data_IF_071073854413
#
_entry.id   IF_071073854413
#
_cell.length_a   1.000
_cell.length_b   1.000
_cell.length_c   1.000
_cell.angle_alpha   90.00
_cell.angle_beta   90.00
_cell.angle_gamma   90.00
#
_symmetry.space_group_name_H-M   'P 1'
#
loop_
_entity.id
_entity.type
_entity.pdbx_description
1 polymer ?
#
# COMPACT_ATOMS: atom_id res chain seq x y z
N UNK A 1 -61.04 -1.93 -2.43
CA UNK A 1 -60.84 -2.99 -1.98
C UNK A 1 -59.20 -2.99 -3.17
N UNK A 2 -59.57 -3.36 -4.06
CA UNK A 2 -58.17 -3.31 -5.32
C UNK A 2 -57.19 -2.40 -5.16
N UNK A 3 -57.68 -1.16 -5.09
CA UNK A 3 -56.62 -0.41 -4.70
C UNK A 3 -55.41 -0.53 -3.65
N UNK A 4 -56.33 -0.58 -2.27
CA UNK A 4 -55.37 -0.72 -0.90
C UNK A 4 -54.55 -2.35 -1.28
N UNK A 5 -55.44 -3.42 -2.31
CA UNK A 5 -54.20 -4.45 -1.95
C UNK A 5 -52.68 -4.03 -2.89
N UNK A 6 -53.20 -3.41 -4.48
CA UNK A 6 -51.79 -2.47 -4.84
C UNK A 6 -50.93 -1.59 -3.80
N UNK A 7 -51.25 -1.22 -2.88
CA UNK A 7 -50.37 -0.20 -2.15
C UNK A 7 -49.80 -1.37 -1.04
N UNK A 8 -50.48 -2.55 -0.84
CA UNK A 8 -49.83 -3.10 0.17
C UNK A 8 -48.93 -4.09 -0.65
N UNK A 9 -49.41 -4.72 -1.71
CA UNK A 9 -48.21 -5.40 -2.59
C UNK A 9 -47.12 -4.60 -3.17
N UNK A 10 -46.98 -3.02 -3.72
CA UNK A 10 -45.97 -2.45 -3.59
C UNK A 10 -45.10 -1.90 -2.30
N UNK A 11 -45.17 -1.91 -1.28
CA UNK A 11 -45.19 -1.68 0.27
C UNK A 11 -44.28 -3.01 0.73
N UNK A 12 -44.88 -4.28 0.35
CA UNK A 12 -43.88 -5.46 0.30
C UNK A 12 -43.31 -5.75 -0.37
N UNK A 13 -43.14 -5.50 -1.62
CA UNK A 13 -41.95 -5.20 -2.59
C UNK A 13 -40.56 -4.87 -2.34
N UNK A 14 -41.10 -2.89 -2.05
CA UNK A 14 -40.08 -2.05 -1.54
C UNK A 14 -39.85 -3.01 -0.21
N UNK A 15 -40.31 -3.15 0.71
CA UNK A 15 -39.67 -3.97 1.96
C UNK A 15 -39.05 -5.08 1.84
N UNK A 16 -39.44 -5.51 0.85
CA UNK A 16 -38.52 -7.55 0.54
C UNK A 16 -37.15 -6.65 -0.26
N UNK A 17 -37.26 -5.64 -0.92
CA UNK A 17 -36.23 -5.00 -1.65
C UNK A 17 -34.92 -4.10 -0.90
N UNK A 18 -35.73 -3.63 0.10
CA UNK A 18 -34.57 -3.38 1.10
C UNK A 18 -34.10 -4.25 2.21
N UNK A 19 -35.07 -5.52 2.39
CA UNK A 19 -34.47 -6.59 3.33
C UNK A 19 -33.66 -7.33 2.17
N UNK A 20 -33.87 -7.39 1.06
CA UNK A 20 -32.51 -8.15 -0.05
C UNK A 20 -31.29 -7.18 0.14
N UNK A 21 -31.14 -6.08 0.18
CA UNK A 21 -30.09 -4.96 0.28
C UNK A 21 -29.26 -4.77 1.62
N UNK A 22 -30.03 -5.92 2.00
CA UNK A 22 -29.17 -6.31 3.83
C UNK A 22 -28.21 -7.05 4.30
N UNK A 23 -28.42 -8.10 3.46
CA UNK A 23 -27.49 -9.43 3.41
C UNK A 23 -26.10 -9.29 2.43
N UNK A 24 -25.72 -8.18 2.37
CA UNK A 24 -24.27 -7.94 1.99
C UNK A 24 -23.43 -7.24 2.81
N UNK A 25 -23.26 -7.92 4.00
CA UNK A 25 -21.88 -6.61 4.84
C UNK A 25 -20.46 -6.73 3.99
N UNK A 26 -20.67 -6.94 2.79
CA UNK A 26 -19.31 -6.55 1.89
C UNK A 26 -19.79 -5.27 1.32
N UNK A 27 -19.36 -4.03 1.39
CA UNK A 27 -20.29 -2.59 0.81
C UNK A 27 -20.00 -2.47 0.09
N UNK A 28 -20.66 -1.47 -1.07
CA UNK A 28 -20.74 -1.25 -2.47
C UNK A 28 -19.11 -1.02 -2.50
N UNK A 29 -18.45 -1.74 -3.99
CA UNK A 29 -17.38 -1.66 -4.64
C UNK A 29 -17.41 0.05 -5.32
N UNK A 30 -16.67 0.91 -5.31
CA UNK A 30 -16.46 2.82 -5.32
C UNK A 30 -15.01 2.54 -6.30
N UNK A 31 -14.97 3.81 -7.16
CA UNK A 31 -13.49 3.95 -7.98
C UNK A 31 -13.31 5.18 -7.53
N UNK A 32 -12.35 5.53 -7.55
CA UNK A 32 -11.49 6.71 -6.81
C UNK A 32 -10.16 6.76 -7.84
N UNK A 33 -9.78 7.36 -8.65
CA UNK A 33 -8.63 7.64 -9.52
C UNK A 33 -8.08 6.53 -9.88
N UNK A 34 -6.95 5.85 -9.73
CA UNK A 34 -6.39 4.59 -9.85
C UNK A 34 -7.01 3.40 -9.15
N UNK A 35 -7.91 3.48 -8.52
CA UNK A 35 -8.47 2.24 -7.69
C UNK A 35 -10.06 1.74 -7.44
N UNK A 36 -9.81 0.71 -6.93
CA UNK A 36 -11.33 0.48 -6.98
C UNK A 36 -11.96 -0.14 -5.28
N UNK A 37 -12.23 0.35 -4.00
CA UNK A 37 -12.41 0.25 -3.18
C UNK A 37 -13.40 0.27 -2.60
N UNK A 38 -13.50 -0.32 -1.31
CA UNK A 38 -14.78 -0.32 -0.11
C UNK A 38 -14.38 0.70 1.09
N UNK A 39 -15.88 0.38 1.54
CA UNK A 39 -15.85 1.81 2.88
C UNK A 39 -15.66 0.70 4.06
N UNK A 40 -14.85 0.20 5.12
CA UNK A 40 -15.53 0.02 6.04
C UNK A 40 -16.71 0.86 7.31
N UNK A 41 -17.43 0.04 7.82
CA UNK A 41 -19.05 0.40 7.86
C UNK A 41 -18.41 1.13 9.28
N UNK A 42 -17.92 0.36 10.35
CA UNK A 42 -17.70 0.85 11.44
C UNK A 42 -16.67 1.56 11.95
N UNK A 43 -15.56 1.55 11.34
CA UNK A 43 -14.35 2.48 11.15
C UNK A 43 -14.21 3.67 9.93
N UNK A 44 -15.09 3.69 8.86
CA UNK A 44 -15.00 4.45 7.84
C UNK A 44 -14.40 4.83 7.13
N UNK A 45 -12.69 3.90 7.44
CA UNK A 45 -11.82 3.49 6.59
C UNK A 45 -11.97 2.85 5.17
N UNK A 46 -10.94 3.51 4.23
CA UNK A 46 -11.26 2.38 2.98
C UNK A 46 -10.50 1.50 2.90
N UNK A 47 -10.88 0.12 2.32
CA UNK A 47 -10.58 -0.96 2.14
C UNK A 47 -10.03 -1.00 0.85
N UNK A 48 -8.98 -1.25 0.24
CA UNK A 48 -8.58 -1.00 -1.45
C UNK A 48 -9.02 -2.04 -1.95
N UNK A 49 -9.84 -2.11 -2.82
CA UNK A 49 -10.23 -3.71 -3.63
C UNK A 49 -9.26 -4.32 -4.72
N UNK A 50 -8.59 -3.10 -5.20
CA UNK A 50 -7.89 -3.54 -6.79
C UNK A 50 -7.38 -2.03 -7.66
N UNK A 51 -7.58 -2.46 -8.92
CA UNK A 51 -7.29 -1.22 -9.93
C UNK A 51 -8.25 -1.05 -10.75
N UNK A 52 -8.42 0.68 -10.73
CA UNK A 52 -9.87 0.73 -11.72
C UNK A 52 -8.99 0.64 -13.21
N UNK A 53 -10.02 0.72 -14.36
CA UNK A 53 -9.76 0.68 -15.61
C UNK A 53 -8.15 1.70 -15.43
N UNK A 54 -8.86 3.00 -15.31
CA UNK A 54 -7.17 3.82 -15.44
C UNK A 54 -6.18 3.17 -14.63
N UNK A 55 -5.93 2.36 -13.82
CA UNK A 55 -5.23 2.43 -12.48
C UNK A 55 -4.59 0.82 -13.29
N UNK A 56 -5.30 0.12 -14.01
CA UNK A 56 -4.66 -0.77 -15.14
C UNK A 56 -3.61 -0.34 -16.32
N UNK A 57 -3.53 0.94 -16.72
CA UNK A 57 -3.02 1.40 -17.63
C UNK A 57 -2.04 2.10 -17.48
N UNK A 58 -1.41 1.80 -15.83
CA UNK A 58 -0.35 2.65 -15.28
C UNK A 58 0.68 1.55 -15.70
N UNK A 59 2.05 2.45 -15.43
CA UNK A 59 3.63 1.40 -15.65
C UNK A 59 4.04 1.30 -14.00
N UNK A 60 3.39 2.02 -13.39
CA UNK A 60 3.79 2.39 -11.75
C UNK A 60 2.18 2.88 -10.76
N UNK A 61 2.38 2.39 -9.94
CA UNK A 61 1.43 2.42 -8.84
C UNK A 61 1.82 2.32 -7.48
N UNK A 62 1.64 3.40 -6.86
CA UNK A 62 1.70 3.64 -5.18
C UNK A 62 0.71 3.58 -4.53
N UNK A 63 0.14 2.95 -3.81
CA UNK A 63 -0.60 2.64 -2.83
C UNK A 63 -0.88 3.95 -2.12
N UNK A 64 -2.06 4.78 -1.80
CA UNK A 64 -2.20 5.98 -0.66
C UNK A 64 -2.48 5.19 0.31
N UNK A 65 -1.63 6.00 1.24
CA UNK A 65 -2.54 6.16 2.78
C UNK A 65 -3.91 6.61 3.06
N UNK A 66 -3.85 7.94 2.17
CA UNK A 66 -5.31 8.49 2.75
C UNK A 66 -5.91 8.10 1.09
N UNK A 67 -7.20 7.88 0.74
CA UNK A 67 -8.37 8.33 -0.09
C UNK A 67 -9.48 9.09 -0.29
N UNK A 68 -9.59 9.99 -0.81
CA UNK A 68 -10.51 10.99 -0.40
C UNK A 68 -10.53 11.46 0.80
N UNK A 69 -9.69 11.80 1.41
CA UNK A 69 -9.84 12.67 2.36
C UNK A 69 -9.71 10.99 3.86
N UNK A 70 -9.88 10.06 3.64
CA UNK A 70 -9.72 8.68 4.60
C UNK A 70 -8.68 8.02 4.65
N UNK A 71 -8.09 7.28 5.83
CA UNK A 71 -7.45 6.13 6.23
C UNK A 71 -7.66 5.12 4.92
N UNK A 72 -6.67 4.56 4.39
CA UNK A 72 -6.61 3.53 3.77
C UNK A 72 -6.05 2.23 5.01
N UNK A 73 -6.96 1.70 5.48
CA UNK A 73 -6.52 0.67 6.31
C UNK A 73 -5.87 -0.79 6.23
N UNK A 74 -6.96 -1.43 4.75
CA UNK A 74 -6.07 -2.62 3.83
C UNK A 74 -6.30 -2.33 3.07
N UNK A 75 -5.27 -3.44 2.24
CA UNK A 75 -5.74 -4.43 0.72
C UNK A 75 -6.33 -5.82 0.43
N UNK A 76 -7.45 -5.75 0.12
CA UNK A 76 -8.51 -6.29 0.38
C UNK A 76 -9.06 -6.27 1.67
N UNK A 77 -10.41 -7.28 2.13
CA UNK A 77 -10.95 -7.29 3.38
C UNK A 77 -11.46 -8.70 4.01
N UNK A 78 -11.69 -9.03 5.14
CA UNK A 78 -12.11 -10.04 5.83
C UNK A 78 -12.97 -9.61 6.40
N UNK A 79 -14.47 -10.20 6.48
CA UNK A 79 -15.82 -10.34 7.17
C UNK A 79 -15.87 -11.45 8.16
N UNK A 80 -16.86 -11.58 8.49
CA UNK A 80 -17.20 -12.70 9.47
C UNK A 80 -17.40 -13.84 8.77
N UNK A 81 -17.94 -14.03 7.95
CA UNK A 81 -18.45 -14.92 6.87
C UNK A 81 -17.68 -14.93 5.57
N UNK A 82 -16.55 -14.87 5.35
CA UNK A 82 -15.51 -14.51 4.27
C UNK A 82 -14.62 -13.66 4.12
N UNK A 83 -13.66 -14.02 3.29
CA UNK A 83 -13.00 -12.49 2.88
C UNK A 83 -12.98 -12.45 1.67
N UNK A 84 -12.51 -10.88 1.07
CA UNK A 84 -12.35 -10.25 -0.02
C UNK A 84 -11.25 -9.86 -0.26
N UNK A 85 -10.70 -11.26 -1.24
CA UNK A 85 -8.93 -10.90 -1.32
C UNK A 85 -9.04 -9.47 -2.94
N UNK A 86 -8.04 -8.43 -2.34
CA UNK A 86 -7.84 -7.79 -3.20
C UNK A 86 -7.32 -8.29 -4.79
N UNK A 87 -8.11 -7.50 -5.71
CA UNK A 87 -7.88 -7.81 -7.37
C UNK A 87 -7.00 -6.79 -8.18
N UNK A 88 -5.96 -7.06 -8.06
CA UNK A 88 -5.10 -5.97 -8.94
C UNK A 88 -4.47 -7.08 -10.10
N UNK A 89 -5.23 -6.15 -11.32
CA UNK A 89 -4.88 -6.76 -12.69
C UNK A 89 -4.39 -6.16 -13.38
N UNK A 90 -3.56 -6.18 -13.85
CA UNK A 90 -2.99 -5.09 -15.34
C UNK A 90 -1.91 -5.83 -16.06
N UNK A 91 -1.45 -5.83 -17.62
CA UNK A 91 -0.98 -5.87 -18.28
C UNK A 91 0.67 -4.97 -18.16
N UNK A 92 0.14 -4.34 -17.93
CA UNK A 92 0.99 -2.94 -17.77
C UNK A 92 1.94 -2.64 -16.59
N UNK A 93 1.38 -2.89 -15.83
CA UNK A 93 2.46 -2.63 -14.29
C UNK A 93 3.54 -3.29 -14.53
N UNK A 94 4.69 -2.36 -13.79
CA UNK A 94 6.25 -2.92 -13.96
C UNK A 94 6.68 -2.63 -11.89
N UNK A 95 5.85 -1.34 -11.74
CA UNK A 95 6.38 -1.30 -10.03
C UNK A 95 5.17 -0.87 -9.36
N UNK A 96 5.12 -0.97 -8.22
CA UNK A 96 4.29 -1.11 -7.44
C UNK A 96 4.72 -0.66 -6.08
N UNK A 97 4.33 -0.07 -5.30
CA UNK A 97 4.91 0.59 -3.92
C UNK A 97 3.90 0.39 -2.95
N UNK A 98 4.44 -0.17 -2.00
CA UNK A 98 3.39 -0.39 -0.92
C UNK A 98 3.86 0.45 0.59
N UNK A 99 3.21 1.57 0.82
CA UNK A 99 4.04 2.11 1.82
C UNK A 99 3.64 1.40 3.04
N UNK A 100 4.00 1.57 4.61
CA UNK A 100 3.69 1.00 5.50
C UNK A 100 1.85 1.28 5.94
N UNK A 101 1.93 0.87 7.33
CA UNK A 101 0.50 1.44 8.10
C UNK A 101 -0.55 0.97 7.61
N UNK A 102 -0.82 -0.53 6.85
CA UNK A 102 -1.65 -1.25 6.33
C UNK A 102 -2.18 -1.84 8.04
N UNK A 103 -3.11 -2.32 8.54
CA UNK A 103 -3.63 -3.13 9.06
C UNK A 103 -3.56 -4.64 9.06
N UNK A 104 -4.02 -4.54 7.96
CA UNK A 104 -4.02 -5.72 7.00
C UNK A 104 -3.59 -5.90 5.36
N UNK A 105 -3.17 -6.84 5.02
CA UNK A 105 -3.28 -7.03 3.42
C UNK A 105 -3.57 -8.71 3.01
N UNK A 106 -4.47 -8.95 2.15
CA UNK A 106 -5.44 -9.74 1.65
C UNK A 106 -5.54 -9.89 0.39
N UNK A 107 -4.67 -10.50 0.02
CA UNK A 107 -4.47 -11.04 -1.62
C UNK A 107 -4.89 -12.52 -1.84
N UNK A 108 -5.39 -12.92 -2.68
CA UNK A 108 -5.29 -14.42 -3.42
C UNK A 108 -4.10 -14.89 -3.89
N UNK A 109 -3.96 -16.61 -4.02
CA UNK A 109 -2.57 -16.73 -4.71
C UNK A 109 -1.98 -16.12 -6.16
N UNK A 110 -3.20 -15.90 -6.47
CA UNK A 110 -2.95 -15.37 -7.97
C UNK A 110 -2.44 -13.94 -7.90
N UNK A 111 -2.11 -13.18 -7.11
CA UNK A 111 -2.30 -12.00 -7.05
C UNK A 111 -1.14 -11.35 -7.86
N UNK A 112 -0.21 -12.21 -7.96
CA UNK A 112 1.07 -11.51 -9.22
C UNK A 112 0.82 -12.32 -10.34
N UNK A 113 0.22 -13.26 -10.73
CA UNK A 113 -0.45 -14.14 -11.65
C UNK A 113 -1.27 -12.80 -12.57
N UNK A 114 -1.68 -11.65 -11.59
CA UNK A 114 -2.62 -10.86 -12.70
C UNK A 114 -1.72 -9.62 -12.98
N UNK A 115 -0.46 -9.73 -12.82
CA UNK A 115 0.48 -8.30 -12.71
C UNK A 115 1.43 -9.46 -13.61
N UNK A 116 1.63 -10.25 -14.85
CA UNK A 116 2.58 -10.99 -15.32
C UNK A 116 3.87 -9.64 -15.59
N UNK A 117 3.61 -8.67 -15.69
CA UNK A 117 4.81 -7.50 -16.24
C UNK A 117 5.57 -6.76 -15.02
N UNK A 118 4.96 -7.38 -13.75
CA UNK A 118 5.74 -6.28 -12.49
C UNK A 118 7.00 -7.58 -12.00
N UNK A 119 8.18 -6.08 -12.01
CA UNK A 119 9.35 -6.33 -12.20
C UNK A 119 9.79 -5.96 -10.59
N UNK A 120 9.67 -4.96 -10.49
CA UNK A 120 9.72 -4.32 -8.70
C UNK A 120 8.72 -4.11 -8.07
N UNK A 121 8.83 -4.57 -6.89
CA UNK A 121 7.84 -4.35 -5.94
C UNK A 121 8.45 -3.60 -4.37
N UNK A 122 8.48 -2.45 -3.86
CA UNK A 122 8.54 -1.84 -2.80
C UNK A 122 7.44 -1.88 -1.55
N UNK A 123 8.14 -2.18 -0.51
CA UNK A 123 7.69 -2.31 0.78
C UNK A 123 8.26 -1.67 2.19
N UNK A 124 7.08 -0.49 2.29
CA UNK A 124 8.13 0.09 3.17
C UNK A 124 7.76 -0.54 4.96
N UNK A 125 6.59 -1.11 4.88
CA UNK A 125 7.05 -2.51 6.42
C UNK A 125 6.70 -3.51 5.59
N UNK A 126 6.68 -5.07 5.94
CA UNK A 126 6.52 -6.00 5.62
C UNK A 126 5.58 -6.66 7.04
N UNK A 127 4.08 -6.40 6.05
CA UNK A 127 3.13 -6.79 7.30
C UNK A 127 2.93 -8.16 6.87
N UNK A 128 2.97 -8.60 8.02
CA UNK A 128 2.72 -10.12 8.56
C UNK A 128 1.24 -10.70 8.17
N UNK A 129 1.23 -11.78 7.40
CA UNK A 129 0.20 -12.35 6.61
C UNK A 129 1.17 -12.87 5.49
N UNK A 130 1.87 -13.61 5.48
CA UNK A 130 2.65 -14.99 5.24
C UNK A 130 3.19 -15.05 3.40
N UNK A 131 1.79 -14.75 2.95
CA UNK A 131 1.96 -14.59 1.51
C UNK A 131 2.08 -13.31 0.60
N UNK A 132 2.38 -12.33 0.99
CA UNK A 132 2.94 -11.53 0.26
C UNK A 132 4.46 -11.22 -0.25
N UNK A 133 4.80 -11.44 0.68
CA UNK A 133 6.53 -11.17 0.24
C UNK A 133 7.04 -12.26 -0.91
N UNK A 134 5.96 -13.28 -1.09
CA UNK A 134 6.10 -13.54 -1.96
C UNK A 134 6.41 -12.32 -3.87
N UNK A 135 7.57 -12.30 -4.02
CA UNK A 135 7.65 -11.74 -5.42
C UNK A 135 6.92 -13.01 -6.61
N UNK A 136 6.78 -12.50 -7.81
CA UNK A 136 6.09 -13.83 -8.83
C UNK A 136 8.34 -14.08 -8.78
N UNK A 137 8.55 -15.11 -9.38
CA UNK A 137 9.75 -15.93 -9.77
C UNK A 137 10.65 -15.11 -10.75
N UNK A 138 10.11 -13.99 -11.31
CA UNK A 138 10.57 -12.72 -12.05
C UNK A 138 10.65 -11.49 -11.33
N UNK A 139 9.85 -10.73 -10.20
CA UNK A 139 9.86 -9.60 -9.67
C UNK A 139 10.81 -9.16 -8.62
N UNK A 140 11.43 -8.50 -8.34
CA UNK A 140 12.52 -7.82 -7.24
C UNK A 140 11.61 -7.38 -6.23
N UNK A 141 11.88 -7.85 -5.17
CA UNK A 141 11.24 -7.21 -3.85
C UNK A 141 12.02 -6.01 -3.15
N UNK A 142 12.16 -4.80 -3.13
CA UNK A 142 12.49 -3.82 -2.16
C UNK A 142 12.00 -3.48 -0.68
N UNK A 143 13.05 -4.07 0.21
CA UNK A 143 12.60 -3.16 1.74
C UNK A 143 13.77 -2.61 2.36
N UNK A 144 13.50 -2.02 3.52
CA UNK A 144 14.18 -1.34 4.14
C UNK A 144 15.82 -2.59 4.85
N UNK A 145 16.63 -2.33 5.07
CA UNK A 145 18.17 -2.85 5.81
C UNK A 145 17.03 -3.49 7.27
N UNK A 146 16.98 -2.78 7.81
CA UNK A 146 15.89 -3.30 9.21
C UNK A 146 14.98 -3.92 9.23
N UNK A 147 14.06 -4.05 7.93
CA UNK A 147 13.29 -5.26 8.43
C UNK A 147 13.84 -6.25 7.40
N UNK A 148 15.04 -6.00 6.61
CA UNK A 148 15.37 -7.62 6.25
C UNK A 148 16.27 -8.22 7.30
N UNK A 149 16.59 -7.54 8.15
CA UNK A 149 17.65 -8.31 9.01
C UNK A 149 16.80 -8.61 10.58
N UNK A 150 15.62 -8.01 10.80
CA UNK A 150 15.38 -7.63 12.21
C UNK A 150 13.74 -8.52 12.18
N UNK A 151 13.38 -9.01 11.02
CA UNK A 151 11.80 -9.56 10.22
C UNK A 151 12.38 -11.14 11.11
N UNK A 152 12.36 -11.64 12.01
CA UNK A 152 12.04 -13.08 12.31
C UNK A 152 11.22 -13.90 11.24
N UNK A 153 10.06 -13.51 11.42
CA UNK A 153 8.93 -13.97 10.77
C UNK A 153 9.33 -14.40 9.45
N UNK A 154 9.58 -13.37 8.60
CA UNK A 154 9.97 -12.98 7.08
C UNK A 154 11.10 -14.63 6.64
N UNK A 155 12.18 -14.56 8.16
CA UNK A 155 13.10 -15.62 7.83
C UNK A 155 12.19 -16.90 8.22
N UNK A 156 11.48 -17.32 9.13
CA UNK A 156 11.27 -18.45 9.47
C UNK A 156 9.64 -18.53 8.50
N UNK A 157 9.11 -18.19 7.75
CA UNK A 157 8.54 -18.14 6.99
C UNK A 157 9.20 -19.15 5.51
N UNK A 158 10.08 -19.02 5.50
CA UNK A 158 10.70 -19.41 4.44
C UNK A 158 11.08 -19.45 3.17
N UNK A 159 11.09 -17.98 3.35
CA UNK A 159 11.07 -16.74 1.81
C UNK A 159 12.65 -17.46 1.53
N UNK A 160 12.36 -17.24 -0.47
CA UNK A 160 13.51 -17.26 -1.11
C UNK A 160 14.40 -15.89 -1.04
N UNK A 161 15.30 -15.74 -0.22
CA UNK A 161 15.95 -14.30 -0.49
C UNK A 161 16.46 -14.07 -1.72
N UNK A 162 16.80 -14.78 -2.38
CA UNK A 162 17.17 -14.29 -4.03
C UNK A 162 16.44 -13.55 -5.01
N UNK A 163 14.80 -13.21 -4.49
CA UNK A 163 14.29 -12.22 -5.18
C UNK A 163 14.33 -10.66 -4.03
N UNK A 164 14.89 -11.10 -2.63
CA UNK A 164 14.94 -9.36 -1.86
C UNK A 164 16.07 -8.71 -2.43
N UNK A 165 15.95 -7.43 -2.26
CA UNK A 165 16.40 -6.39 -2.19
C UNK A 165 16.98 -5.42 -1.15
N UNK A 166 17.86 -4.68 -0.57
CA UNK A 166 17.76 -3.37 0.27
C UNK A 166 17.62 -2.59 -0.16
N UNK A 167 16.23 -1.33 0.00
CA UNK A 167 16.44 -0.14 -0.27
C UNK A 167 17.69 0.76 -0.05
N UNK A 168 18.01 1.49 -0.78
CA UNK A 168 18.95 2.59 -0.21
C UNK A 168 18.45 4.15 -0.01
N UNK A 169 17.00 3.83 -0.38
CA UNK A 169 16.74 5.45 0.31
C UNK A 169 14.89 4.74 1.43
N UNK A 170 15.30 5.49 2.29
CA UNK A 170 14.21 5.06 3.35
C UNK A 170 13.62 5.71 4.00
N UNK A 171 11.97 6.04 3.97
CA UNK A 171 11.14 7.58 4.57
C UNK A 171 11.16 6.97 6.17
N UNK A 172 11.24 7.44 7.20
CA UNK A 172 10.79 7.15 8.54
C UNK A 172 9.62 7.52 9.07
N UNK A 173 8.92 7.27 9.16
CA UNK A 173 6.92 8.17 10.19
C UNK A 173 7.80 9.06 11.22
N UNK A 174 8.83 8.72 12.25
CA UNK A 174 9.60 10.04 13.13
C UNK A 174 8.41 10.31 14.15
N UNK A 175 8.06 9.23 14.66
CA UNK A 175 6.94 9.21 15.37
C UNK A 175 7.53 9.05 17.00
N UNK A 176 9.24 8.78 16.78
CA UNK A 176 9.77 8.59 18.32
C UNK A 176 10.32 6.53 18.06
N UNK A 177 9.88 6.14 17.46
CA UNK A 177 10.16 4.88 16.93
C UNK A 177 11.01 4.99 15.52
N UNK A 178 11.70 3.52 14.82
CA UNK A 178 12.05 3.36 13.75
C UNK A 178 11.68 2.68 12.80
N UNK A 179 9.85 3.52 12.81
CA UNK A 179 9.18 2.64 11.95
C UNK A 179 9.37 3.36 10.68
N UNK A 180 9.61 2.50 9.59
CA UNK A 180 9.55 2.54 8.19
C UNK A 180 8.47 2.91 7.67
N UNK A 181 7.96 4.04 6.37
CA UNK A 181 7.04 4.16 6.07
C UNK A 181 6.97 3.85 4.42
N UNK A 182 7.93 3.58 4.07
CA UNK A 182 8.28 4.12 2.52
C UNK A 182 9.33 4.03 1.78
N UNK A 183 9.98 3.00 0.91
CA UNK A 183 11.39 2.50 0.00
C UNK A 183 11.72 3.10 -1.04
N UNK A 184 12.41 3.02 -1.53
CA UNK A 184 12.79 3.59 -2.84
C UNK A 184 14.30 3.13 -2.90
N UNK A 185 14.77 2.64 -4.34
CA UNK A 185 16.30 2.61 -4.76
C UNK A 185 16.57 3.20 -6.32
N UNK A 186 17.16 4.06 -5.78
CA UNK A 186 17.87 4.94 -6.94
C UNK A 186 19.73 4.96 -6.70
N UNK A 187 20.09 5.75 -8.12
CA UNK A 187 21.29 5.45 -8.46
C UNK A 187 21.58 6.99 -8.62
N UNK A 188 22.49 7.84 -8.19
CA UNK A 188 22.66 9.61 -8.78
C UNK A 188 21.62 10.30 -9.65
N UNK A 189 20.78 9.60 -8.61
CA UNK A 189 19.15 10.55 -9.45
C UNK A 189 18.37 10.94 -8.38
N UNK A 190 17.19 12.11 -8.30
CA UNK A 190 16.17 12.68 -7.71
C UNK A 190 15.36 11.18 -7.53
N UNK A 191 14.65 10.60 -6.16
CA UNK A 191 13.99 9.63 -6.30
C UNK A 191 12.99 9.55 -7.12
N UNK A 192 13.05 8.49 -7.30
CA UNK A 192 11.31 7.89 -8.58
C UNK A 192 10.10 8.35 -8.06
N UNK A 193 9.42 8.31 -6.72
CA UNK A 193 8.36 8.42 -6.56
C UNK A 193 8.44 9.59 -5.35
N UNK A 194 7.28 10.46 -5.09
CA UNK A 194 6.80 11.25 -3.86
C UNK A 194 6.02 9.80 -3.28
N UNK A 195 6.31 10.13 -1.77
CA UNK A 195 5.60 9.20 -1.17
C UNK A 195 4.78 9.55 -0.89
N UNK A 196 3.12 9.22 -0.57
CA UNK A 196 2.04 9.60 -0.70
C UNK A 196 2.11 9.90 1.33
N UNK A 197 1.38 11.19 1.18
CA UNK A 197 1.20 11.25 2.65
C UNK A 197 1.38 10.21 3.32
N UNK A 198 1.89 10.13 4.75
CA UNK A 198 1.77 9.31 5.73
C UNK A 198 0.62 9.57 6.64
N UNK A 199 -0.55 8.66 7.55
CA UNK A 199 -1.43 9.26 8.23
C UNK A 199 -0.62 9.27 9.74
N UNK A 200 -0.79 10.13 10.83
CA UNK A 200 -0.73 9.95 12.01
C UNK A 200 -1.61 10.55 13.00
N UNK A 201 -2.22 9.42 13.87
CA UNK A 201 -3.55 10.60 14.45
C UNK A 201 -3.05 11.70 15.46
N UNK A 202 -3.71 12.89 15.38
CA UNK A 202 -3.60 13.92 16.28
C UNK A 202 -2.22 15.10 15.77
N UNK A 203 -1.76 14.39 14.49
CA UNK A 203 -0.82 15.58 14.15
C UNK A 203 -0.86 15.51 12.38
N UNK A 204 -1.08 17.01 12.27
CA UNK A 204 -0.85 17.22 10.65
C UNK A 204 0.56 16.81 10.08
N UNK A 205 0.91 16.54 8.77
CA UNK A 205 1.89 16.07 8.41
C UNK A 205 2.78 17.55 6.90
N UNK A 206 4.04 17.79 7.82
CA UNK A 206 4.46 19.12 6.93
C UNK A 206 5.26 19.35 6.11
N UNK A 207 5.55 17.37 5.73
CA UNK A 207 6.83 16.93 4.35
C UNK A 207 7.86 16.14 5.16
N UNK A 208 8.73 16.08 4.12
CA UNK A 208 9.50 15.55 3.81
C UNK A 208 10.86 16.17 4.69
N UNK A 209 11.82 15.19 5.40
CA UNK A 209 13.12 16.23 5.52
C UNK A 209 13.96 15.45 5.87
N UNK A 210 15.59 16.07 5.83
CA UNK A 210 16.55 15.00 5.36
C UNK A 210 17.22 14.64 6.90
N UNK A 211 16.85 15.18 8.49
CA UNK A 211 16.99 14.98 9.20
C UNK A 211 15.73 14.38 10.21
N UNK A 212 16.00 14.15 11.48
CA UNK A 212 14.98 13.28 12.36
C UNK A 212 14.54 14.68 12.48
N UNK A 213 15.19 15.87 13.00
CA UNK A 213 14.69 17.28 13.77
C UNK A 213 14.03 17.99 13.08
N UNK A 214 14.22 17.60 11.62
CA UNK A 214 13.04 18.17 10.87
C UNK A 214 13.75 19.68 10.45
N UNK A 215 14.50 19.72 9.78
CA UNK A 215 15.53 21.41 9.80
C UNK A 215 15.42 21.69 8.11
N UNK A 216 15.93 20.71 7.75
CA UNK A 216 16.25 20.70 6.14
C UNK A 216 15.32 20.14 5.19
N UNK A 217 13.84 20.96 5.13
CA UNK A 217 13.22 20.10 3.99
C UNK A 217 13.54 19.08 2.42
N UNK A 218 13.60 17.80 2.32
CA UNK A 218 13.91 17.31 1.24
C UNK A 218 12.92 18.14 -0.04
N UNK A 219 13.96 18.21 -1.05
CA UNK A 219 13.13 18.84 -2.49
C UNK A 219 13.06 17.79 -3.36
N UNK A 220 12.31 16.83 -3.94
CA UNK A 220 12.03 16.23 -4.44
C UNK A 220 12.53 16.61 -6.39
N UNK A 221 12.70 17.56 -6.13
CA UNK A 221 12.98 18.15 -7.75
C UNK A 221 14.81 18.08 -7.43
N UNK A 222 15.02 18.76 -6.49
CA UNK A 222 16.47 18.73 -7.20
C UNK A 222 17.27 17.99 -5.97
N UNK A 223 17.13 17.48 -4.63
CA UNK A 223 17.80 16.51 -4.02
C UNK A 223 18.27 15.27 -4.37
N UNK A 224 19.24 15.15 -5.08
CA UNK A 224 20.15 13.50 -5.42
C UNK A 224 20.08 12.91 -4.64
N UNK A 225 19.89 11.20 -4.37
CA UNK A 225 20.35 10.05 -4.26
C UNK A 225 21.68 9.93 -4.56
N UNK A 226 23.04 9.49 -3.85
CA UNK A 226 24.40 10.02 -4.56
C UNK A 226 24.08 8.36 -5.26
N UNK A 227 25.34 8.21 -6.37
CA UNK A 227 25.26 6.89 -6.99
C UNK A 227 25.73 5.66 -6.21
N UNK A 228 25.01 5.12 -6.41
CA UNK A 228 25.61 3.65 -5.86
C UNK A 228 27.63 3.49 -6.33
N UNK A 229 28.01 3.52 -5.15
CA UNK A 229 29.26 2.99 -5.45
C UNK A 229 29.48 1.02 -5.48
N UNK A 230 30.40 0.75 -5.92
CA UNK A 230 30.98 -0.56 -5.46
C UNK A 230 32.27 -0.95 -5.43
N UNK A 231 32.74 -1.97 -4.62
CA UNK A 231 34.10 -2.54 -4.02
C UNK A 231 34.69 -2.72 -5.57
N UNK A 232 35.95 -3.34 -5.15
CA UNK A 232 36.93 -4.08 -6.27
C UNK A 232 36.80 -5.14 -6.71
N UNK A 233 35.54 -5.74 -5.65
CA UNK A 233 35.00 -7.07 -6.53
C UNK A 233 33.62 -6.84 -6.91
N UNK A 234 33.18 -5.86 -7.60
CA UNK A 234 32.19 -5.42 -8.18
C UNK A 234 30.64 -5.64 -7.40
N UNK A 235 30.90 -5.58 -5.76
CA UNK A 235 29.89 -5.51 -4.95
C UNK A 235 29.56 -4.32 -4.75
N UNK A 236 28.58 -3.93 -4.10
CA UNK A 236 27.10 -2.87 -4.24
C UNK A 236 28.25 -2.63 -2.03
N UNK A 237 28.71 -1.48 -2.16
CA UNK A 237 28.89 -1.01 -0.93
C UNK A 237 27.42 0.07 -0.46
N UNK A 238 26.87 -0.74 -0.04
CA UNK A 238 25.38 -0.45 0.46
C UNK A 238 25.82 1.19 1.28
N UNK A 239 24.74 2.09 1.05
CA UNK A 239 25.07 3.27 1.87
C UNK A 239 22.89 3.69 2.17
N UNK A 240 22.87 3.67 3.33
CA UNK A 240 21.21 4.31 3.31
C UNK A 240 21.08 5.17 3.51
N UNK A 241 19.90 6.23 2.53
CA UNK A 241 19.32 7.78 2.91
C UNK A 241 18.15 7.73 3.54
N UNK A 242 18.37 8.53 4.57
CA UNK A 242 17.29 8.12 5.60
C UNK A 242 16.21 9.97 5.34
N UNK A 243 15.94 9.68 4.92
CA UNK A 243 14.22 10.70 4.73
C UNK A 243 13.21 10.54 5.95
N UNK A 244 12.80 11.83 6.67
CA UNK A 244 11.84 11.55 7.86
C UNK A 244 11.33 12.91 7.97
N UNK A 245 9.67 12.47 8.28
CA UNK A 245 8.68 12.98 8.25
C UNK A 245 8.37 14.17 9.37
N UNK A 246 8.14 14.96 9.13
CA UNK A 246 8.01 15.98 9.87
C UNK A 246 6.34 16.03 10.27
N UNK A 247 5.86 16.91 11.60
CA UNK A 247 4.59 16.59 12.05
C UNK A 247 4.90 17.81 12.07
N UNK A 248 3.54 18.65 12.80
CA UNK A 248 2.41 19.20 13.65
C UNK A 248 1.26 19.06 14.48
N UNK A 249 1.58 19.44 15.60
CA UNK A 249 0.15 18.59 16.45
C UNK A 249 -0.56 19.80 16.50
N UNK A 250 -1.88 18.96 16.03
CA UNK A 250 -3.63 19.59 15.79
C UNK A 250 -4.58 19.98 17.12
#
# INVERSE_FOLDING_TARGET
MKKVIKYISFIMIFSLMLLLCSCTNGGITRTSGLFTYKINLDTREIMIMGLSKKGQQEETIVIPSILNGKRVMSIGCRYDMGASYAEFKSEKLKTIYFPSGFSRVMTDGSFYEKMPNVEKVFWGDIIYNGRLCYSSKTSLTYISQKNFYTDSHFKIAGNDLSHFRLSNVVYYINDGTENTYFVDYVSGAVVNVEPPTPYREGYKFKGWYKEAECINKWDFEKDEVPQIEYDSEGKEIFKEIKIYAGWELE
#
